data_IF_850540491287
#
_entry.id   IF_850540491287
#
_cell.length_a   1.000
_cell.length_b   1.000
_cell.length_c   1.000
_cell.angle_alpha   90.00
_cell.angle_beta   90.00
_cell.angle_gamma   90.00
#
_symmetry.space_group_name_H-M   'P 1'
#
loop_
_entity.id
_entity.type
_entity.pdbx_description
1 polymer ?
#
# COMPACT_ATOMS: atom_id res chain seq x y z
N UNK A 1 38.52 -29.56 -29.29
CA UNK A 1 36.50 -28.97 -29.20
C UNK A 1 35.71 -28.90 -28.30
N UNK A 2 36.05 -29.76 -27.02
CA UNK A 2 35.37 -29.52 -26.10
C UNK A 2 35.64 -28.52 -24.74
N UNK A 3 36.64 -28.05 -25.09
CA UNK A 3 37.27 -26.93 -24.10
C UNK A 3 36.74 -25.65 -24.57
N UNK A 4 35.95 -25.40 -25.53
CA UNK A 4 35.91 -23.97 -26.28
C UNK A 4 34.53 -23.84 -26.04
N UNK A 5 33.66 -25.17 -26.40
CA UNK A 5 32.20 -25.49 -25.13
C UNK A 5 31.73 -25.39 -24.17
N UNK A 6 32.82 -25.70 -23.46
CA UNK A 6 32.74 -25.21 -21.84
C UNK A 6 32.72 -24.24 -21.67
N UNK A 7 34.14 -22.95 -22.40
CA UNK A 7 33.81 -21.75 -22.21
C UNK A 7 32.25 -21.04 -22.52
N UNK A 8 32.26 -21.55 -23.45
CA UNK A 8 30.84 -20.75 -24.26
C UNK A 8 29.56 -20.99 -23.03
N UNK A 9 29.85 -21.98 -22.51
CA UNK A 9 28.51 -22.29 -21.55
C UNK A 9 29.14 -21.72 -20.05
N UNK A 10 30.43 -21.52 -19.72
CA UNK A 10 30.94 -20.26 -18.51
C UNK A 10 30.25 -19.06 -19.01
N UNK A 11 30.59 -18.00 -20.00
CA UNK A 11 30.31 -17.33 -20.42
C UNK A 11 28.53 -16.86 -20.28
N UNK A 12 27.93 -17.97 -21.00
CA UNK A 12 26.51 -17.69 -20.94
C UNK A 12 25.27 -18.01 -19.26
N UNK A 13 26.09 -18.45 -19.04
CA UNK A 13 25.79 -18.51 -17.09
C UNK A 13 26.35 -17.28 -16.68
N UNK A 14 27.62 -16.94 -16.25
CA UNK A 14 28.31 -15.61 -16.07
C UNK A 14 27.16 -14.22 -16.85
N UNK A 15 26.70 -14.38 -18.00
CA UNK A 15 26.07 -13.06 -18.51
C UNK A 15 24.62 -13.67 -17.62
N UNK A 16 24.15 -14.91 -17.55
CA UNK A 16 22.76 -15.09 -16.52
C UNK A 16 22.63 -14.48 -15.92
N UNK A 17 23.22 -14.52 -14.76
CA UNK A 17 23.56 -14.61 -13.57
C UNK A 17 23.85 -12.55 -12.88
N UNK A 18 24.66 -12.15 -14.00
CA UNK A 18 24.39 -10.57 -14.43
C UNK A 18 23.30 -9.90 -14.46
N UNK A 19 22.48 -10.54 -15.51
CA UNK A 19 21.35 -10.22 -15.94
C UNK A 19 20.35 -10.01 -15.28
N UNK A 20 20.13 -11.28 -14.17
CA UNK A 20 19.25 -11.38 -13.31
C UNK A 20 19.53 -10.75 -11.66
N UNK A 21 20.84 -9.96 -11.30
CA UNK A 21 21.02 -9.34 -10.46
C UNK A 21 20.67 -7.74 -10.62
N UNK A 22 21.14 -7.57 -11.79
CA UNK A 22 20.45 -5.98 -12.35
C UNK A 22 19.02 -5.89 -12.34
N UNK A 23 18.58 -7.00 -12.84
CA UNK A 23 16.61 -6.83 -12.88
C UNK A 23 16.42 -6.63 -11.32
N UNK A 24 16.61 -7.47 -10.32
CA UNK A 24 16.65 -7.72 -8.59
C UNK A 24 17.09 -5.94 -8.32
N UNK A 25 18.61 -5.62 -8.46
CA UNK A 25 18.61 -4.14 -7.86
C UNK A 25 17.14 -2.88 -8.65
N UNK A 26 17.10 -3.21 -10.00
CA UNK A 26 16.67 -1.75 -10.47
C UNK A 26 15.29 -1.92 -9.67
N UNK A 27 14.30 -3.85 -9.41
CA UNK A 27 12.89 -3.60 -9.34
C UNK A 27 13.29 -2.98 -7.58
N UNK A 28 14.28 -3.36 -6.90
CA UNK A 28 14.37 -2.50 -5.53
C UNK A 28 14.56 -1.42 -5.06
N UNK A 29 15.21 -0.51 -6.21
CA UNK A 29 15.03 0.89 -6.37
C UNK A 29 14.16 1.68 -6.83
N UNK A 30 13.36 1.04 -8.02
CA UNK A 30 11.93 1.57 -8.31
C UNK A 30 11.33 1.41 -6.90
N UNK A 31 10.89 0.09 -5.95
CA UNK A 31 10.05 -0.03 -5.21
C UNK A 31 10.44 1.31 -4.04
N UNK A 32 11.51 1.49 -3.61
CA UNK A 32 12.53 2.54 -2.68
C UNK A 32 11.66 4.01 -3.21
N UNK A 33 12.03 4.37 -4.71
CA UNK A 33 11.95 5.47 -5.28
C UNK A 33 10.38 5.84 -4.65
N UNK A 34 9.25 4.81 -5.31
CA UNK A 34 7.98 5.16 -4.75
C UNK A 34 7.52 5.04 -3.34
N UNK A 35 8.46 4.52 -2.51
CA UNK A 35 8.02 4.66 -0.84
C UNK A 35 8.50 5.92 -0.99
N UNK A 36 9.55 6.35 -1.08
CA UNK A 36 10.18 7.79 -0.42
C UNK A 36 9.16 9.00 -1.23
N UNK A 37 8.72 8.60 -2.08
CA UNK A 37 7.65 9.80 -3.30
C UNK A 37 6.35 9.59 -2.64
N UNK A 38 6.01 8.54 -2.41
CA UNK A 38 4.51 8.82 -1.39
C UNK A 38 5.17 8.69 0.32
N UNK A 39 6.10 8.74 0.83
CA UNK A 39 6.77 9.27 2.37
C UNK A 39 6.85 10.86 2.07
N UNK A 40 7.03 11.34 1.13
CA UNK A 40 7.68 12.93 1.33
C UNK A 40 6.28 13.46 0.53
N UNK A 41 5.35 12.90 -0.35
CA UNK A 41 4.07 13.49 -0.46
C UNK A 41 3.31 14.09 0.52
N UNK A 42 3.51 12.71 1.87
CA UNK A 42 2.61 12.96 2.65
C UNK A 42 3.03 14.06 4.31
N UNK A 43 4.26 14.25 3.91
CA UNK A 43 4.69 15.12 4.98
C UNK A 43 4.00 16.57 5.11
N UNK A 44 3.78 17.85 4.32
CA UNK A 44 3.69 18.72 4.97
C UNK A 44 2.51 19.05 5.47
N UNK A 45 1.32 18.34 4.83
CA UNK A 45 -0.02 18.33 5.34
C UNK A 45 -0.64 17.34 6.42
N UNK A 46 -0.12 16.66 7.26
CA UNK A 46 -0.35 16.12 8.09
C UNK A 46 -1.46 16.20 9.13
N UNK A 47 -1.55 17.53 9.42
CA UNK A 47 -1.83 18.18 10.01
C UNK A 47 -2.78 19.00 9.78
N UNK A 48 -3.84 18.61 8.66
CA UNK A 48 -4.92 19.07 7.70
C UNK A 48 -5.92 17.63 7.16
N UNK A 49 -5.26 16.49 7.98
CA UNK A 49 -5.82 15.35 7.43
C UNK A 49 -7.06 14.78 8.39
N UNK A 50 -7.72 14.84 8.11
CA UNK A 50 -9.33 14.76 9.08
C UNK A 50 -9.18 12.90 9.39
N UNK A 51 -8.96 12.03 8.05
CA UNK A 51 -8.54 10.89 8.47
C UNK A 51 -8.02 10.05 6.97
N UNK A 52 -7.62 8.86 7.49
CA UNK A 52 -7.54 8.10 6.50
C UNK A 52 -8.52 6.75 5.78
N UNK A 53 -8.58 6.43 5.00
CA UNK A 53 -9.23 5.22 4.74
C UNK A 53 -8.77 4.07 3.60
N UNK A 54 -8.70 2.71 3.88
CA UNK A 54 -8.16 1.85 3.03
C UNK A 54 -9.03 1.65 1.81
N UNK A 55 -8.70 1.60 0.31
CA UNK A 55 -9.00 1.50 -0.59
C UNK A 55 -8.81 0.25 -1.24
N UNK A 56 -9.30 -0.92 -1.46
CA UNK A 56 -9.00 -1.86 -2.11
C UNK A 56 -9.24 -1.90 -3.33
N UNK A 57 -8.71 -2.43 -4.55
CA UNK A 57 -8.97 -2.62 -6.15
C UNK A 57 -9.66 -4.00 -5.72
N UNK A 58 -10.88 -3.64 -6.82
CA UNK A 58 -11.70 -5.14 -6.25
C UNK A 58 -11.84 -6.34 -7.49
N UNK A 59 -10.94 -6.70 -7.67
CA UNK A 59 -10.58 -7.44 -9.10
C UNK A 59 -10.44 -9.14 -8.66
N UNK A 60 -10.69 -9.67 -9.56
CA UNK A 60 -10.38 -11.65 -9.17
C UNK A 60 -8.93 -11.70 -8.71
N UNK A 61 -7.86 -10.58 -8.53
CA UNK A 61 -6.54 -11.34 -8.27
C UNK A 61 -6.12 -10.34 -6.56
N UNK A 62 -7.13 -9.59 -6.17
CA UNK A 62 -7.11 -8.88 -4.93
C UNK A 62 -7.40 -10.00 -3.62
N UNK A 63 -6.68 -10.44 -2.88
CA UNK A 63 -6.53 -10.92 -1.85
C UNK A 63 -7.66 -10.72 -0.95
N UNK A 64 -8.29 -11.72 0.13
CA UNK A 64 -9.60 -11.48 0.74
C UNK A 64 -8.99 -10.69 2.16
N UNK A 65 -7.22 -10.53 2.58
CA UNK A 65 -7.55 -9.25 4.11
C UNK A 65 -7.31 -8.00 3.08
N UNK A 66 -7.08 -7.94 1.53
CA UNK A 66 -7.23 -6.53 1.47
C UNK A 66 -9.27 -6.70 1.01
N UNK A 67 -9.18 -7.28 0.57
CA UNK A 67 -10.72 -7.11 0.84
C UNK A 67 -11.39 -6.99 1.93
N UNK A 68 -11.52 -7.23 3.05
CA UNK A 68 -11.74 -7.29 4.48
C UNK A 68 -11.21 -5.83 5.18
N UNK A 69 -10.19 -5.16 4.42
CA UNK A 69 -9.91 -4.02 5.25
C UNK A 69 -10.65 -2.90 4.55
N UNK A 70 -11.44 -3.25 2.62
CA UNK A 70 -11.90 -2.60 2.31
C UNK A 70 -12.63 -1.46 2.99
N UNK A 71 -12.63 -0.24 2.60
CA UNK A 71 -13.09 1.03 3.87
C UNK A 71 -13.17 0.87 4.68
N UNK A 72 -12.17 0.28 5.49
CA UNK A 72 -12.05 0.89 6.91
C UNK A 72 -11.15 2.64 7.04
N UNK A 73 -12.01 2.96 7.66
CA UNK A 73 -11.41 4.60 8.00
C UNK A 73 -10.71 4.30 9.30
N UNK A 74 -9.43 5.01 9.47
CA UNK A 74 -8.57 5.19 10.55
C UNK A 74 -8.62 6.90 11.13
N UNK A 75 -7.86 7.25 12.05
CA UNK A 75 -7.58 8.97 12.63
C UNK A 75 -5.63 8.26 12.30
N UNK A 76 -5.16 9.96 11.85
CA UNK A 76 -3.78 9.71 11.86
C UNK A 76 -3.12 9.66 12.78
N UNK A 77 -2.59 8.26 12.88
CA UNK A 77 -1.52 8.37 14.01
C UNK A 77 -2.01 7.34 14.99
N UNK A 78 -3.26 6.80 14.80
CA UNK A 78 -3.84 5.36 15.28
C UNK A 78 -2.66 4.08 15.09
N UNK A 79 -2.75 3.61 16.35
CA UNK A 79 -1.53 2.47 15.89
C UNK A 79 -1.97 1.31 14.97
N UNK A 80 -2.82 1.22 14.29
CA UNK A 80 -3.66 0.54 13.33
C UNK A 80 -3.00 0.59 12.11
N UNK A 81 -2.60 1.88 11.85
CA UNK A 81 -2.36 2.45 10.35
C UNK A 81 -1.06 1.46 9.68
N UNK A 82 -0.01 1.86 10.80
CA UNK A 82 1.12 1.46 9.95
C UNK A 82 0.95 -0.02 9.27
N UNK A 83 0.22 -0.80 10.17
CA UNK A 83 -0.06 -2.25 10.14
C UNK A 83 -1.12 -2.91 8.81
N UNK A 84 -1.48 -1.82 8.62
CA UNK A 84 -2.71 -2.01 6.92
C UNK A 84 -2.19 -1.05 6.03
N UNK A 85 -1.14 -0.43 6.21
CA UNK A 85 -0.41 0.52 5.19
C UNK A 85 0.20 -0.37 3.87
N UNK A 86 -0.69 -0.09 2.83
CA UNK A 86 -0.38 -0.88 1.47
C UNK A 86 1.58 -0.85 1.21
N UNK A 87 2.00 -1.80 1.00
CA UNK A 87 2.36 -2.75 0.95
C UNK A 87 2.16 -3.78 2.70
N UNK A 88 1.01 -4.61 3.03
CA UNK A 88 1.03 -4.65 4.44
C UNK A 88 1.57 -5.92 4.71
N UNK A 89 2.01 -6.63 5.40
CA UNK A 89 2.21 -8.23 5.86
C UNK A 89 1.44 -9.13 5.30
N UNK A 90 -0.10 -8.74 5.54
CA UNK A 90 -0.83 -9.70 5.41
C UNK A 90 -1.11 -10.37 4.04
N UNK A 91 -1.09 -9.23 3.26
CA UNK A 91 -1.25 -9.12 1.84
C UNK A 91 -0.66 -10.42 1.17
N UNK A 92 -1.86 -11.65 0.62
CA UNK A 92 -1.19 -12.49 0.08
C UNK A 92 -1.33 -12.70 -1.37
N UNK A 93 -1.35 -11.66 -2.43
CA UNK A 93 -1.66 -11.27 -3.74
C UNK A 93 0.11 -11.77 -4.17
N UNK A 94 -0.13 -12.88 -4.96
CA UNK A 94 1.01 -13.14 -6.37
C UNK A 94 1.56 -12.00 -7.10
N UNK A 95 0.33 -11.16 -7.55
CA UNK A 95 0.67 -9.79 -7.94
C UNK A 95 0.94 -8.39 -7.38
N UNK A 96 1.33 -8.52 -5.86
CA UNK A 96 1.46 -7.45 -4.87
C UNK A 96 0.49 -6.93 -4.78
N UNK A 97 0.54 -6.48 -3.65
CA UNK A 97 -0.87 -5.35 -3.29
C UNK A 97 -1.11 -4.20 -4.41
N UNK A 98 -1.93 -3.73 -4.84
CA UNK A 98 -2.21 -2.90 -5.32
C UNK A 98 -3.20 -1.91 -4.80
N UNK A 99 -3.96 -1.76 -3.27
CA UNK A 99 -4.69 -1.16 -2.31
C UNK A 99 -3.51 -0.05 -2.29
N UNK A 100 -4.19 1.17 -1.85
CA UNK A 100 -3.90 2.58 -1.36
C UNK A 100 -4.58 2.75 -0.35
N UNK A 101 -3.98 3.80 0.81
CA UNK A 101 -4.23 4.44 1.51
C UNK A 101 -4.96 6.02 0.73
N UNK A 102 -6.35 5.85 1.21
CA UNK A 102 -6.82 7.21 0.93
C UNK A 102 -6.95 8.55 1.94
N UNK A 103 -5.95 9.54 2.01
CA UNK A 103 -6.16 10.53 3.08
C UNK A 103 -7.39 11.69 3.08
N UNK A 104 -7.97 12.20 3.64
CA UNK A 104 -9.05 13.19 3.59
C UNK A 104 -8.97 14.31 4.14
N UNK A 105 -9.10 15.44 3.72
CA UNK A 105 -8.41 16.53 4.56
C UNK A 105 -9.94 17.08 5.21
N UNK A 106 -9.41 17.78 6.10
CA UNK A 106 -10.82 18.74 7.17
C UNK A 106 -11.94 19.36 6.24
N UNK A 107 -10.94 20.10 4.79
CA UNK A 107 -12.09 20.96 4.13
C UNK A 107 -12.34 20.16 3.38
N UNK A 108 -12.05 18.95 3.07
CA UNK A 108 -13.12 17.70 2.34
C UNK A 108 -14.53 17.51 2.56
N UNK A 109 -15.56 18.12 2.25
CA UNK A 109 -16.87 17.42 2.30
C UNK A 109 -17.01 16.48 3.25
N UNK A 110 -17.86 16.37 4.50
CA UNK A 110 -17.54 15.68 5.46
C UNK A 110 -16.37 15.00 6.48
N UNK A 111 -15.42 15.89 5.92
CA UNK A 111 -14.07 15.34 6.60
C UNK A 111 -14.06 15.52 7.98
N UNK A 112 -14.81 16.41 8.67
CA UNK A 112 -15.05 16.92 9.78
C UNK A 112 -15.50 16.36 10.53
N UNK A 113 -16.98 15.79 10.28
CA UNK A 113 -17.74 15.31 10.64
C UNK A 113 -17.26 13.18 11.01
N UNK A 114 -16.91 13.05 9.91
CA UNK A 114 -16.22 11.82 10.05
C UNK A 114 -14.88 11.86 11.33
N UNK A 115 -14.40 12.95 10.98
CA UNK A 115 -13.18 12.83 12.52
C UNK A 115 -13.98 12.76 13.69
N UNK A 116 -14.92 13.49 13.65
CA UNK A 116 -15.38 13.68 15.02
C UNK A 116 -16.06 12.22 15.03
N UNK A 117 -16.72 11.93 14.48
CA UNK A 117 -17.38 10.16 14.66
C UNK A 117 -16.40 9.17 14.90
N UNK A 118 -15.12 8.90 14.23
CA UNK A 118 -14.02 8.40 14.64
C UNK A 118 -13.40 8.61 15.87
N UNK A 119 -13.38 10.03 16.76
CA UNK A 119 -12.74 9.69 17.58
C UNK A 119 -13.50 9.31 18.98
N UNK A 120 -14.91 9.66 18.70
CA UNK A 120 -15.77 8.99 19.89
C UNK A 120 -15.77 7.31 19.71
N UNK A 121 -15.27 6.55 18.33
CA UNK A 121 -15.68 5.43 18.21
C UNK A 121 -14.10 4.22 18.48
N UNK A 122 -13.16 5.45 19.03
CA UNK A 122 -12.00 5.01 19.76
C UNK A 122 -10.90 5.10 18.26
N UNK A 123 -11.30 5.74 16.72
CA UNK A 123 -10.11 6.39 16.04
C UNK A 123 -10.42 5.43 14.91
N UNK A 124 -11.17 4.06 14.97
CA UNK A 124 -11.32 3.14 13.50
C UNK A 124 -13.03 2.78 13.70
N UNK A 125 -13.17 2.55 12.15
CA UNK A 125 -14.57 2.16 12.05
C UNK A 125 -14.35 1.46 10.43
N UNK A 126 -15.14 0.33 10.37
CA UNK A 126 -15.71 -0.04 9.47
C UNK A 126 -16.96 1.14 8.12
N UNK A 127 -16.58 0.42 7.29
CA UNK A 127 -17.24 0.74 6.36
C UNK A 127 -19.05 1.07 6.33
N UNK A 128 -19.25 -0.39 6.61
CA UNK A 128 -20.81 -0.26 6.88
C UNK A 128 -21.01 0.46 8.10
N UNK A 129 -20.00 0.76 9.50
CA UNK A 129 -20.59 1.95 10.52
C UNK A 129 -20.71 2.90 9.73
N UNK A 130 -19.72 3.52 9.28
CA UNK A 130 -19.65 5.15 8.54
C UNK A 130 -20.95 4.84 7.49
N UNK A 131 -20.99 4.01 6.90
CA UNK A 131 -22.20 3.92 5.90
C UNK A 131 -23.70 4.71 6.62
N UNK A 132 -23.97 3.60 7.51
CA UNK A 132 -25.02 3.53 8.14
C UNK A 132 -25.33 5.00 9.18
N UNK A 133 -23.98 5.56 9.50
CA UNK A 133 -24.22 7.11 10.09
C UNK A 133 -24.41 7.93 9.42
N UNK A 134 -23.77 7.77 8.25
CA UNK A 134 -23.68 9.15 7.19
C UNK A 134 -24.66 9.17 5.92
N UNK A 135 -25.14 7.58 5.80
CA UNK A 135 -25.96 7.59 4.72
C UNK A 135 -27.55 8.25 4.28
N UNK A 136 -27.78 9.09 5.66
CA UNK A 136 -28.75 9.74 5.50
C UNK A 136 -28.86 11.30 4.55
#
# INVERSE_FOLDING_TARGET
>A
MTRFVVFLIAVYVLYYLIKSNFKSKADKNIRRTYAKKHENSVNPRLKEIAYVFYSAVKDGSTCEVCIALDGKHVLPGHKILPQIKPPHAGCRSTKGCRCTLVYVTRDEEGGREIESFLKKQGGVCDRQTIEREFAR
#
